data_IF_766816381711
#
_entry.id   IF_766816381711
#
_cell.length_a   1.000
_cell.length_b   1.000
_cell.length_c   1.000
_cell.angle_alpha   90.00
_cell.angle_beta   90.00
_cell.angle_gamma   90.00
#
_symmetry.space_group_name_H-M   'P 1'
#
loop_
_entity.id
_entity.type
_entity.pdbx_description
1 polymer ?
#
# COMPACT_ATOMS: atom_id res chain seq x y z
N UNK A 1 -17.62 11.63 18.25
CA UNK A 1 -16.41 10.70 18.40
C UNK A 1 -16.10 10.16 16.78
N UNK A 2 -14.97 10.42 16.51
CA UNK A 2 -14.36 10.28 15.28
C UNK A 2 -14.50 9.71 14.15
N UNK A 3 -15.60 9.62 13.05
CA UNK A 3 -15.34 8.80 12.13
C UNK A 3 -14.33 8.20 11.44
N UNK A 4 -13.83 7.26 12.00
CA UNK A 4 -12.85 6.29 11.55
C UNK A 4 -13.60 5.71 10.00
N UNK A 5 -13.07 7.08 8.80
CA UNK A 5 -13.53 6.87 7.57
C UNK A 5 -12.64 5.24 7.16
N UNK A 6 -13.86 4.31 7.18
CA UNK A 6 -13.91 3.31 6.52
C UNK A 6 -13.47 3.10 5.11
N UNK A 7 -12.28 2.34 5.46
CA UNK A 7 -11.69 2.55 4.14
C UNK A 7 -12.43 1.04 3.67
N UNK A 8 -13.58 1.80 3.09
CA UNK A 8 -14.42 0.46 2.15
C UNK A 8 -13.95 -0.08 1.28
N UNK A 9 -13.57 -1.33 1.11
CA UNK A 9 -13.16 -2.32 0.13
C UNK A 9 -13.48 -2.30 -1.24
N UNK A 10 -12.93 -1.72 -2.19
CA UNK A 10 -13.12 -1.83 -3.15
C UNK A 10 -13.32 -3.27 -4.04
N UNK A 11 -14.49 -3.72 -3.59
CA UNK A 11 -14.76 -5.22 -3.36
C UNK A 11 -14.94 -5.22 -4.85
N UNK A 12 -14.01 -5.49 -5.90
CA UNK A 12 -13.94 -6.63 -6.59
C UNK A 12 -12.39 -6.20 -7.65
N UNK A 13 -11.36 -5.08 -7.37
CA UNK A 13 -10.86 -5.06 -8.80
C UNK A 13 -9.28 -5.16 -7.98
N UNK A 14 -8.97 -5.78 -6.98
CA UNK A 14 -7.78 -5.37 -6.20
C UNK A 14 -7.12 -4.22 -5.90
N UNK A 15 -7.61 -3.40 -5.73
CA UNK A 15 -6.93 -1.69 -5.74
C UNK A 15 -7.84 -1.22 -4.17
N UNK A 16 -6.64 -0.77 -3.28
CA UNK A 16 -6.59 -0.42 -1.97
C UNK A 16 -6.46 0.58 -1.24
N UNK A 17 -7.42 1.63 -1.17
CA UNK A 17 -7.11 3.29 -1.01
C UNK A 17 -6.90 3.26 0.75
N UNK A 18 -6.06 3.92 1.87
CA UNK A 18 -5.91 4.23 2.72
C UNK A 18 -4.83 5.32 2.95
N UNK A 19 -5.45 6.12 4.01
CA UNK A 19 -3.85 7.20 4.70
C UNK A 19 -3.21 6.23 5.54
N UNK A 20 -1.74 6.95 5.26
CA UNK A 20 -0.61 6.60 6.16
C UNK A 20 -0.07 7.39 6.78
N UNK A 21 0.31 7.16 7.62
CA UNK A 21 1.54 7.79 8.42
C UNK A 21 2.77 7.65 8.03
N UNK A 22 3.16 8.73 7.33
CA UNK A 22 4.54 8.92 6.48
C UNK A 22 5.31 9.87 6.38
N UNK A 23 6.49 9.99 7.23
CA UNK A 23 7.53 10.89 7.36
C UNK A 23 6.48 12.73 7.79
N UNK A 24 5.97 11.54 9.68
CA UNK A 24 5.21 12.81 10.18
C UNK A 24 4.06 13.14 9.68
N UNK A 25 3.59 13.14 8.80
CA UNK A 25 2.49 12.94 7.95
C UNK A 25 1.38 12.46 7.74
N UNK A 26 0.04 12.33 7.38
CA UNK A 26 -0.86 11.83 6.73
C UNK A 26 -0.84 12.17 5.29
N UNK A 27 -0.88 10.91 4.44
CA UNK A 27 -0.71 10.65 3.45
C UNK A 27 -1.81 9.92 2.58
N UNK A 28 -1.67 10.04 1.75
CA UNK A 28 -3.26 9.11 1.03
C UNK A 28 -2.26 8.30 0.42
N UNK A 29 -2.28 6.88 0.90
CA UNK A 29 -1.84 5.76 -0.12
C UNK A 29 -3.02 5.27 -0.92
N UNK A 30 -2.57 5.15 -2.35
CA UNK A 30 -3.28 4.12 -3.06
C UNK A 30 -2.41 2.39 -3.75
N UNK A 31 -3.02 1.67 -3.50
CA UNK A 31 -2.43 0.36 -3.57
C UNK A 31 -3.01 -0.87 -4.63
N UNK A 32 -2.69 -1.02 -5.89
CA UNK A 32 -3.50 -1.68 -6.87
C UNK A 32 -2.46 -3.27 -6.91
N UNK A 33 -3.23 -3.91 -6.30
CA UNK A 33 -2.38 -5.47 -6.44
C UNK A 33 -3.01 -5.98 -8.05
N UNK A 34 -1.86 -6.72 -8.81
CA UNK A 34 -2.43 -7.12 -10.18
C UNK A 34 -1.55 -8.22 -9.98
N UNK A 35 -2.03 -9.56 -9.68
CA UNK A 35 -1.61 -10.94 -10.11
C UNK A 35 -0.65 -10.99 -8.56
N UNK A 36 0.31 -10.85 -8.83
CA UNK A 36 1.64 -10.86 -7.65
C UNK A 36 2.42 -9.47 -7.90
N UNK A 37 1.78 -8.76 -8.45
CA UNK A 37 2.29 -7.37 -8.66
C UNK A 37 1.69 -6.02 -7.38
N UNK A 38 2.14 -5.64 -6.86
CA UNK A 38 1.58 -4.33 -5.65
C UNK A 38 2.19 -2.70 -6.07
N UNK A 39 1.30 -2.32 -7.04
CA UNK A 39 1.72 -0.64 -7.25
C UNK A 39 1.03 0.26 -6.15
N UNK A 40 1.86 1.09 -5.49
CA UNK A 40 1.59 1.74 -4.41
C UNK A 40 2.36 3.12 -4.71
N UNK A 41 1.17 3.93 -4.72
CA UNK A 41 1.12 5.45 -4.98
C UNK A 41 0.90 6.22 -3.66
N UNK A 42 1.73 6.88 -3.17
CA UNK A 42 1.46 7.90 -2.04
C UNK A 42 1.39 9.46 -2.11
N UNK A 43 0.29 9.62 -1.78
CA UNK A 43 0.37 11.36 -2.33
C UNK A 43 0.10 11.23 -4.20
N UNK A 44 1.08 12.37 -4.22
CA UNK A 44 1.17 12.25 -5.94
C UNK A 44 2.74 12.60 -6.39
N UNK A 45 3.48 12.19 -5.51
CA UNK A 45 5.17 12.01 -5.66
C UNK A 45 5.90 10.90 -5.61
N UNK A 46 4.90 9.83 -5.04
CA UNK A 46 5.89 8.75 -4.42
C UNK A 46 5.05 7.25 -4.99
N UNK A 47 5.59 6.86 -5.52
CA UNK A 47 5.44 5.85 -6.64
C UNK A 47 6.32 4.68 -5.79
N UNK A 48 5.62 3.42 -5.61
CA UNK A 48 6.76 1.96 -5.60
C UNK A 48 6.16 0.76 -5.92
N UNK A 49 7.01 0.28 -6.33
CA UNK A 49 6.61 -1.10 -6.93
C UNK A 49 6.99 -2.38 -6.27
N UNK A 50 6.09 -3.14 -5.75
CA UNK A 50 6.15 -3.79 -4.80
C UNK A 50 5.75 -5.57 -5.63
N UNK A 51 6.62 -6.36 -5.00
CA UNK A 51 6.71 -7.78 -5.86
C UNK A 51 6.31 -8.81 -4.43
N UNK A 52 4.30 -9.28 -5.05
CA UNK A 52 4.98 -10.39 -3.96
C UNK A 52 5.15 -11.68 -4.00
N UNK A 53 6.59 -12.18 -3.48
CA UNK A 53 7.18 -13.67 -3.72
C UNK A 53 6.25 -14.60 -3.38
N UNK A 54 6.64 -15.99 -3.44
CA UNK A 54 5.75 -17.23 -3.51
C UNK A 54 5.73 -17.17 -1.70
N UNK A 55 6.85 -17.02 -1.28
CA UNK A 55 6.94 -17.02 0.00
C UNK A 55 5.96 -15.87 1.12
N UNK A 56 5.30 -15.43 0.51
CA UNK A 56 4.25 -14.11 0.85
C UNK A 56 4.91 -12.74 1.38
N UNK A 57 6.37 -12.74 1.29
CA UNK A 57 7.12 -11.52 1.26
C UNK A 57 6.77 -10.66 0.15
N UNK A 58 7.05 -9.01 0.57
CA UNK A 58 6.70 -7.74 -0.21
C UNK A 58 8.10 -7.47 -0.85
N UNK A 59 8.73 -7.69 -1.82
CA UNK A 59 9.90 -7.13 -2.21
C UNK A 59 9.26 -5.80 -3.20
N UNK A 60 10.28 -4.75 -2.72
CA UNK A 60 10.01 -3.49 -3.53
C UNK A 60 10.89 -4.28 -5.30
N UNK A 61 10.18 -3.65 -6.21
CA UNK A 61 11.02 -3.88 -7.57
C UNK A 61 11.33 -3.02 -8.17
N UNK A 62 10.87 -1.58 -8.09
CA UNK A 62 10.95 -0.31 -8.66
C UNK A 62 9.95 1.02 -7.74
N UNK A 63 10.50 2.15 -8.14
CA UNK A 63 9.93 3.29 -7.52
C UNK A 63 10.62 4.19 -6.53
N UNK A 64 10.03 4.56 -5.81
CA UNK A 64 10.35 5.42 -4.37
C UNK A 64 10.82 4.39 -3.54
N UNK A 65 12.18 4.46 -2.86
CA UNK A 65 12.41 3.85 -1.67
C UNK A 65 11.25 3.71 -0.42
N UNK A 66 10.57 2.68 -0.19
CA UNK A 66 9.71 2.36 0.67
C UNK A 66 10.74 1.96 1.92
N UNK A 67 10.42 3.14 3.13
CA UNK A 67 10.91 1.98 4.25
C UNK A 67 10.05 0.75 4.44
N UNK A 68 11.02 -0.28 5.00
CA UNK A 68 10.65 -1.55 5.59
C UNK A 68 8.91 -1.50 6.03
N UNK A 69 9.56 -0.22 7.30
CA UNK A 69 7.61 -0.39 8.32
C UNK A 69 6.58 -0.53 7.32
N UNK A 70 7.00 0.76 6.05
CA UNK A 70 5.73 1.00 5.27
C UNK A 70 5.12 -0.31 4.27
N UNK A 71 6.40 -0.78 3.64
CA UNK A 71 6.09 -1.98 3.01
C UNK A 71 5.61 -3.33 3.91
N UNK A 72 5.86 -3.29 5.39
CA UNK A 72 5.14 -4.27 6.45
C UNK A 72 3.47 -3.91 6.66
N UNK A 73 3.56 -2.93 6.95
CA UNK A 73 1.88 -1.81 7.00
C UNK A 73 1.41 -2.63 5.62
N UNK A 74 1.65 -2.00 4.40
CA UNK A 74 0.56 -2.29 3.20
C UNK A 74 0.51 -4.12 3.38
N UNK A 75 1.50 -4.82 3.33
CA UNK A 75 1.41 -5.94 3.18
C UNK A 75 -0.02 -6.62 3.93
N UNK A 76 0.16 -6.21 5.77
CA UNK A 76 -0.76 -6.59 6.28
C UNK A 76 -2.04 -6.20 6.13
N UNK A 77 -2.46 -4.46 5.77
CA UNK A 77 -3.61 -4.29 4.77
C UNK A 77 -4.11 -4.74 3.49
N UNK A 78 -3.22 -5.55 2.66
CA UNK A 78 -3.47 -6.07 1.86
C UNK A 78 -3.52 -7.58 1.48
N UNK A 79 -2.79 -8.35 2.37
CA UNK A 79 -2.59 -9.52 2.32
C UNK A 79 -3.50 -10.32 3.65
N UNK A 80 -3.96 -9.63 4.64
CA UNK A 80 -4.09 -10.22 5.83
C UNK A 80 -3.10 -10.12 6.50
#
# INVERSE_FOLDING_TARGET
MKEDKDTAPAEKDGKYEFDIHYSGRELHCKVEKEQNKLSVQIDNNINAELTVQEDGCLIQTGGSDLPDSAIDYIKKRILG
#
